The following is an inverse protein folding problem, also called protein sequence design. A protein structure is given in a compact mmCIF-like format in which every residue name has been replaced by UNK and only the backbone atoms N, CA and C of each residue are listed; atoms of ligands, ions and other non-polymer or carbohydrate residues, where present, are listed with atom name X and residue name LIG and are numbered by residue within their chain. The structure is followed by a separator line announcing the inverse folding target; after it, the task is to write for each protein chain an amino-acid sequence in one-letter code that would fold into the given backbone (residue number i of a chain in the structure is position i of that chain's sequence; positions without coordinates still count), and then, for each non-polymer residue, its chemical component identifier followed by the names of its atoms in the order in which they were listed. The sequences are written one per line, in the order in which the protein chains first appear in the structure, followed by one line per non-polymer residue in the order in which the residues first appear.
data_IF_581854166816
#
_entry.id   IF_581854166816
#
_cell.length_a   1.000
_cell.length_b   1.000
_cell.length_c   1.000
_cell.angle_alpha   90.00
_cell.angle_beta   90.00
_cell.angle_gamma   90.00
#
_symmetry.space_group_name_H-M   'P 1'
#
loop_
_entity.id
_entity.type
_entity.pdbx_description
1 polymer ?
#
# COMPACT_ATOMS: atom_id res chain seq x y z
N UNK A 1 -19.86 7.94 -19.53
CA UNK A 1 -18.53 8.05 -20.07
C UNK A 1 -17.96 7.05 -20.80
N UNK A 2 -17.13 7.19 -22.06
CA UNK A 2 -16.60 6.26 -22.91
C UNK A 2 -15.49 5.67 -22.38
N UNK A 3 -15.12 4.24 -22.78
CA UNK A 3 -13.59 3.61 -22.34
C UNK A 3 -12.60 4.77 -22.87
N UNK A 4 -12.97 5.28 -23.75
CA UNK A 4 -11.22 6.01 -24.30
C UNK A 4 -11.50 7.53 -23.30
N UNK A 5 -12.35 7.82 -22.79
CA UNK A 5 -12.84 9.60 -22.07
C UNK A 5 -12.02 8.68 -20.57
N UNK A 6 -12.26 7.61 -19.84
CA UNK A 6 -12.13 6.95 -18.85
C UNK A 6 -10.70 6.78 -18.80
N UNK A 7 -10.13 6.61 -19.70
CA UNK A 7 -7.98 6.12 -19.99
C UNK A 7 -7.76 7.47 -20.07
N UNK A 8 -8.02 8.42 -20.72
CA UNK A 8 -7.67 9.87 -21.20
C UNK A 8 -8.44 10.67 -19.79
N UNK A 9 -8.86 10.24 -18.91
CA UNK A 9 -9.12 10.59 -17.74
C UNK A 9 -7.95 10.46 -16.53
N UNK A 10 -7.57 9.13 -16.58
CA UNK A 10 -6.72 8.07 -15.81
C UNK A 10 -5.52 8.97 -16.23
N UNK A 11 -5.35 8.86 -17.26
CA UNK A 11 -3.82 9.37 -17.84
C UNK A 11 -3.44 10.76 -17.40
N UNK A 12 -4.52 11.79 -17.81
CA UNK A 12 -4.44 13.28 -16.76
C UNK A 12 -4.02 13.39 -15.53
N UNK A 13 -4.75 12.28 -14.70
CA UNK A 13 -4.31 12.07 -13.15
C UNK A 13 -2.95 11.87 -13.02
N UNK A 14 -2.63 10.67 -13.64
CA UNK A 14 -1.08 10.27 -14.15
C UNK A 14 -0.12 11.50 -13.63
N UNK A 15 -0.45 12.38 -14.93
CA UNK A 15 0.55 13.71 -15.24
C UNK A 15 0.43 14.64 -14.06
N UNK A 16 -0.79 14.66 -13.67
CA UNK A 16 -0.91 15.41 -12.93
C UNK A 16 -0.16 15.72 -11.19
N UNK A 17 -0.26 14.37 -10.83
CA UNK A 17 0.66 13.72 -9.99
C UNK A 17 1.64 13.50 -9.95
N UNK A 18 2.27 13.21 -11.21
CA UNK A 18 3.96 13.10 -11.53
C UNK A 18 4.33 14.91 -11.32
N UNK A 19 3.68 15.57 -11.94
CA UNK A 19 4.08 16.56 -12.05
C UNK A 19 4.32 17.48 -10.85
N UNK A 20 3.16 17.40 -10.09
CA UNK A 20 3.42 17.78 -8.25
C UNK A 20 4.13 16.85 -7.44
N UNK A 21 4.74 15.97 -7.50
CA UNK A 21 6.04 15.20 -7.01
C UNK A 21 7.53 15.53 -7.51
N UNK A 22 7.66 16.29 -8.94
CA UNK A 22 8.20 17.07 -9.61
C UNK A 22 8.84 18.12 -9.28
N UNK A 23 7.47 18.96 -8.47
CA UNK A 23 7.39 20.45 -8.83
C UNK A 23 7.87 20.66 -6.89
N UNK A 24 7.90 19.51 -6.08
CA UNK A 24 8.26 18.91 -4.65
C UNK A 24 9.45 18.63 -4.58
N UNK A 25 9.47 18.20 -5.13
CA UNK A 25 11.25 17.92 -5.17
C UNK A 25 12.19 18.60 -5.74
N UNK A 26 11.92 19.32 -6.43
CA UNK A 26 12.55 20.83 -6.94
C UNK A 26 12.73 21.19 -5.82
N UNK A 27 11.48 22.03 -5.40
CA UNK A 27 11.72 22.88 -4.29
C UNK A 27 11.71 22.50 -2.98
N UNK A 28 11.74 21.24 -2.44
CA UNK A 28 12.05 20.78 -1.01
C UNK A 28 13.47 19.92 -0.75
N UNK A 29 13.65 19.52 -1.91
CA UNK A 29 15.49 18.91 -3.05
C UNK A 29 15.09 17.03 -2.28
N UNK A 30 13.69 16.96 -1.64
CA UNK A 30 13.55 15.59 -1.23
C UNK A 30 12.14 15.82 -1.31
N UNK A 31 11.34 14.29 -1.37
CA UNK A 31 10.13 14.04 -1.05
C UNK A 31 10.05 12.74 -0.69
N UNK A 32 9.08 13.01 0.69
CA UNK A 32 9.19 11.96 1.39
C UNK A 32 7.93 10.99 1.12
N UNK A 33 7.77 10.19 1.50
CA UNK A 33 6.95 8.36 1.43
C UNK A 33 5.33 8.79 1.96
N UNK A 34 5.24 9.56 3.10
CA UNK A 34 4.36 10.08 3.12
C UNK A 34 3.42 11.58 2.93
N UNK A 35 4.41 12.16 1.76
CA UNK A 35 4.14 12.80 1.15
C UNK A 35 2.43 13.02 0.65
N UNK A 36 1.45 13.65 0.91
CA UNK A 36 0.06 13.56 0.18
C UNK A 36 -0.22 13.62 -1.49
N UNK A 37 0.92 14.37 -2.11
CA UNK A 37 1.38 13.63 -3.39
C UNK A 37 1.73 12.54 -3.91
N UNK A 38 2.66 11.72 -3.05
CA UNK A 38 2.79 10.49 -3.10
C UNK A 38 1.35 9.25 -2.90
N UNK A 39 0.75 9.75 -1.84
CA UNK A 39 -0.28 8.97 -1.32
C UNK A 39 -1.56 8.84 -2.47
N UNK A 40 -1.58 10.53 -3.20
CA UNK A 40 -2.68 10.96 -4.25
C UNK A 40 -2.09 10.25 -5.35
N UNK A 41 -0.47 10.25 -5.49
CA UNK A 41 -0.22 9.43 -7.00
C UNK A 41 -0.13 7.51 -6.63
N UNK A 42 -0.01 6.77 -5.57
CA UNK A 42 -0.37 5.63 -5.23
C UNK A 42 -2.19 5.20 -5.39
N UNK A 43 -2.87 6.10 -5.28
CA UNK A 43 -4.76 5.70 -5.46
C UNK A 43 -4.37 5.95 -7.10
N UNK A 44 -3.92 7.16 -7.81
CA UNK A 44 -3.78 6.75 -9.29
C UNK A 44 -3.40 5.95 -10.06
N UNK A 45 -2.54 5.52 -9.49
CA UNK A 45 -1.89 3.91 -10.29
C UNK A 45 -2.62 3.04 -9.61
N UNK A 46 -3.32 2.74 -8.78
CA UNK A 46 -4.14 2.08 -8.62
C UNK A 46 -5.73 1.50 -9.64
N UNK A 47 -6.16 3.29 -9.32
CA UNK A 47 -7.07 3.03 -10.51
C UNK A 47 -6.80 3.09 -11.56
N UNK A 48 -5.55 3.13 -12.50
CA UNK A 48 -5.35 2.64 -14.10
C UNK A 48 -4.94 1.13 -13.89
N UNK A 49 -4.37 0.48 -13.10
CA UNK A 49 -4.24 -0.64 -12.98
C UNK A 49 -5.49 -1.66 -12.91
N UNK A 50 -6.19 -1.08 -11.79
CA UNK A 50 -7.37 -1.46 -11.97
C UNK A 50 -8.82 -1.78 -13.13
N UNK A 51 -8.61 -0.51 -13.81
CA UNK A 51 -9.62 -0.11 -14.83
C UNK A 51 -9.56 -1.03 -16.52
N UNK A 52 -10.59 -1.43 -16.45
CA UNK A 52 -10.75 -2.42 -17.56
C UNK A 52 -10.69 -3.92 -17.16
N UNK A 53 -10.57 -4.12 -15.51
CA UNK A 53 -10.27 -5.27 -15.49
C UNK A 53 -11.60 -5.88 -15.04
N UNK A 54 -12.00 -7.07 -15.95
CA UNK A 54 -13.12 -7.99 -15.78
C UNK A 54 -13.57 -8.49 -14.31
N UNK A 55 -14.54 -8.13 -13.80
CA UNK A 55 -15.30 -8.24 -12.12
C UNK A 55 -14.95 -10.24 -12.44
N UNK A 56 -14.06 -10.70 -11.92
CA UNK A 56 -14.09 -12.19 -11.44
C UNK A 56 -15.30 -12.39 -9.90
N UNK A 57 -16.42 -13.21 -10.27
CA UNK A 57 -17.19 -13.44 -9.37
C UNK A 57 -17.07 -14.69 -8.71
N UNK A 58 -14.94 -15.06 -8.35
CA UNK A 58 -14.26 -15.88 -7.37
C UNK A 58 -14.76 -15.35 -6.15
N UNK A 59 -15.29 -16.37 -5.05
CA UNK A 59 -15.83 -15.64 -3.74
C UNK A 59 -14.76 -15.05 -3.14
N UNK A 60 -15.44 -13.80 -2.31
CA UNK A 60 -15.10 -14.11 -0.70
C UNK A 60 -13.64 -13.80 -0.02
N UNK A 61 -12.45 -14.23 -0.66
CA UNK A 61 -11.33 -14.23 -0.06
C UNK A 61 -10.39 -13.53 -0.89
N UNK A 62 -10.41 -12.58 -1.43
CA UNK A 62 -9.32 -11.64 -1.66
C UNK A 62 -9.68 -9.63 -1.76
N UNK A 63 -9.62 -9.06 -0.54
CA UNK A 63 -9.99 -7.83 -0.50
C UNK A 63 -9.26 -6.86 -1.77
N UNK A 64 -7.69 -7.19 -1.30
CA UNK A 64 -7.14 -6.78 -2.11
C UNK A 64 -7.12 -7.04 -3.65
N UNK A 65 -7.63 -6.33 -5.08
CA UNK A 65 -7.76 -6.76 -6.24
C UNK A 65 -6.01 -6.22 -6.90
N UNK A 66 -5.09 -5.45 -6.29
CA UNK A 66 -3.93 -5.16 -6.57
C UNK A 66 -2.98 -6.23 -6.14
N UNK A 67 -3.14 -7.26 -5.02
CA UNK A 67 -2.48 -8.06 -4.31
C UNK A 67 -2.83 -9.48 -5.67
N UNK A 68 -3.95 -9.50 -6.11
CA UNK A 68 -4.41 -10.62 -6.39
C UNK A 68 -3.78 -10.86 -7.78
N UNK A 69 -4.08 -9.79 -8.87
CA UNK A 69 -3.43 -9.22 -9.86
C UNK A 69 -1.94 -9.33 -9.99
N UNK A 70 -1.13 -9.00 -9.06
CA UNK A 70 0.20 -8.95 -9.29
C UNK A 70 0.63 -10.43 -9.01
N UNK A 71 0.38 -11.31 -7.70
CA UNK A 71 0.47 -12.32 -7.90
C UNK A 71 0.55 -13.43 -9.26
N UNK A 72 -0.96 -13.30 -9.74
CA UNK A 72 -0.99 -13.86 -11.31
C UNK A 72 -0.03 -13.43 -12.42
N UNK A 73 0.45 -12.03 -12.37
CA UNK A 73 1.43 -11.61 -13.55
C UNK A 73 3.18 -12.37 -12.96
N UNK A 74 3.10 -12.94 -11.82
CA UNK A 74 4.46 -13.03 -11.18
C UNK A 74 5.03 -14.40 -11.60
N UNK A 75 3.71 -15.12 -11.67
CA UNK A 75 3.86 -16.81 -12.54
C UNK A 75 4.83 -16.41 -13.74
N UNK A 76 4.79 -15.37 -14.71
CA UNK A 76 5.60 -15.37 -15.80
C UNK A 76 6.23 -14.32 -16.16
N UNK A 77 6.42 -13.20 -14.62
CA UNK A 77 6.99 -11.99 -14.86
C UNK A 77 7.89 -11.80 -13.76
N UNK A 78 8.99 -11.55 -13.70
CA UNK A 78 9.67 -12.34 -12.40
C UNK A 78 10.30 -10.71 -11.96
N UNK A 79 10.27 -9.33 -12.62
CA UNK A 79 9.92 -8.07 -11.63
C UNK A 79 8.21 -8.34 -11.06
N UNK A 80 7.76 -8.66 -11.28
CA UNK A 80 6.13 -9.09 -10.31
C UNK A 80 6.65 -9.95 -8.89
N UNK A 81 7.41 -10.74 -9.53
CA UNK A 81 7.54 -11.46 -8.42
C UNK A 81 8.37 -11.04 -7.51
N UNK A 82 9.34 -10.11 -7.69
CA UNK A 82 9.94 -9.83 -6.87
C UNK A 82 9.25 -8.53 -5.95
N UNK A 83 8.91 -7.73 -6.85
CA UNK A 83 7.69 -6.87 -6.00
C UNK A 83 6.98 -7.60 -4.82
N UNK A 84 6.28 -8.92 -5.43
CA UNK A 84 5.77 -9.52 -4.28
C UNK A 84 6.17 -10.32 -3.61
N UNK A 85 7.41 -10.60 -3.23
CA UNK A 85 8.06 -11.26 -2.58
C UNK A 85 8.47 -10.11 -1.18
N UNK A 86 9.24 -8.48 -1.91
CA UNK A 86 9.57 -7.21 -0.98
C UNK A 86 8.15 -6.84 -0.35
N UNK A 87 6.84 -7.28 -0.67
CA UNK A 87 5.71 -6.52 0.05
C UNK A 87 5.61 -7.71 1.00
N UNK A 88 5.10 -9.09 0.69
CA UNK A 88 5.46 -9.93 1.70
C UNK A 88 6.30 -9.72 2.54
N UNK A 89 7.31 -9.89 2.38
CA UNK A 89 8.82 -8.97 3.96
C UNK A 89 7.96 -7.82 4.85
N UNK A 90 7.71 -6.76 4.04
CA UNK A 90 7.41 -5.69 4.55
C UNK A 90 6.22 -5.75 5.62
N UNK A 91 5.07 -6.55 4.91
CA UNK A 91 3.97 -6.68 5.51
C UNK A 91 4.24 -7.85 6.91
N UNK A 92 5.31 -8.84 7.07
CA UNK A 92 5.69 -9.69 7.94
C UNK A 92 6.62 -8.61 9.11
N UNK A 93 7.69 -7.75 8.73
CA UNK A 93 7.91 -6.80 9.60
C UNK A 93 7.02 -5.48 9.95
N UNK A 94 6.13 -5.21 8.95
CA UNK A 94 4.72 -4.51 10.20
C UNK A 94 4.26 -5.26 11.12
N UNK A 95 3.87 -6.72 10.68
CA UNK A 95 2.92 -7.61 11.99
C UNK A 95 3.69 -7.72 13.03
N UNK A 96 5.28 -8.17 12.94
CA UNK A 96 6.19 -8.51 13.97
C UNK A 96 6.60 -7.38 15.26
N UNK A 97 6.20 -5.91 14.17
CA UNK A 97 6.69 -4.48 15.16
C UNK A 97 5.03 -4.41 15.87
N UNK A 98 3.88 -4.70 15.53
CA UNK A 98 2.76 -4.79 16.47
C UNK A 98 2.84 -5.67 17.13
N UNK A 99 2.77 -7.16 17.48
CA UNK A 99 3.31 -7.95 18.58
C UNK A 99 4.43 -7.22 19.53
N UNK A 100 5.41 -7.20 18.79
CA UNK A 100 6.41 -6.81 20.46
C UNK A 100 6.12 -5.09 20.69
N UNK A 101 5.30 -4.14 20.53
CA UNK A 101 4.47 -3.34 21.03
C UNK A 101 3.31 -4.21 21.96
N UNK A 102 2.76 -4.63 21.98
CA UNK A 102 2.01 -5.65 22.52
C UNK A 102 2.24 -5.73 23.91
N UNK A 103 3.28 -7.23 23.45
CA UNK A 103 4.11 -7.63 24.29
C UNK A 103 4.61 -6.97 25.53
N UNK A 104 4.85 -5.78 25.05
CA UNK A 104 5.51 -4.98 26.25
C UNK A 104 4.63 -3.92 26.95
N UNK A 105 3.93 -3.82 26.78
CA UNK A 105 2.48 -2.99 27.60
C UNK A 105 1.85 -4.11 28.54
N UNK A 106 1.73 -5.66 27.82
CA UNK A 106 1.25 -6.52 29.06
C UNK A 106 2.49 -6.61 29.90
N UNK A 107 3.82 -6.36 29.84
CA UNK A 107 4.68 -6.87 31.19
C UNK A 107 4.41 -5.56 32.56
N UNK A 108 3.77 -4.28 32.26
CA UNK A 108 3.79 -3.07 32.49
C UNK A 108 2.46 -3.28 33.63
N UNK A 109 1.57 -4.36 33.12
CA UNK A 109 0.30 -4.25 33.62
C UNK A 109 0.41 -5.52 34.70
N UNK A 110 1.49 -6.69 34.81
CA UNK A 110 1.81 -7.53 35.83
C UNK A 110 2.44 -6.72 36.83
N UNK A 111 3.54 -6.30 36.69
CA UNK A 111 4.10 -5.63 37.88
C UNK A 111 3.79 -4.72 38.58
N UNK A 112 2.84 -3.96 38.27
CA UNK A 112 1.67 -2.67 38.98
C UNK A 112 0.82 -3.44 40.06
N UNK A 113 0.81 -4.26 40.64
CA UNK A 113 -0.22 -5.61 41.52
C UNK A 113 0.86 -6.09 42.82
N UNK A 114 1.68 -5.33 43.50
CA UNK A 114 2.00 -6.04 44.68
C UNK A 114 0.53 -5.03 45.91
N UNK A 115 0.02 -5.85 46.57
CA UNK A 115 -0.50 -5.68 48.11
C UNK A 115 0.16 -4.80 48.79
N UNK A 116 0.05 -3.18 48.43
CA UNK A 116 0.46 -2.91 50.09
C UNK A 116 -0.33 -3.80 51.50
N UNK A 117 0.44 -4.79 52.63
CA UNK A 117 -0.24 -4.77 53.50
C UNK A 117 1.04 -4.26 54.82
N UNK A 118 -0.16 -3.51 55.89
CA UNK A 118 0.34 -2.64 56.68
C UNK A 118 1.27 -3.35 58.00
#
# INVERSE_FOLDING_TARGET
MGEAETRQKLLRNVKKEVKQIMEEAVTRKFVHADSSHIISFCAVVEACVLHGLKRRIAGLLCSNKVAALFMKVAKSFSPAEELCRKVQELEQLIENSKQNNSSLSNDRSRLSKLPNLP
#
